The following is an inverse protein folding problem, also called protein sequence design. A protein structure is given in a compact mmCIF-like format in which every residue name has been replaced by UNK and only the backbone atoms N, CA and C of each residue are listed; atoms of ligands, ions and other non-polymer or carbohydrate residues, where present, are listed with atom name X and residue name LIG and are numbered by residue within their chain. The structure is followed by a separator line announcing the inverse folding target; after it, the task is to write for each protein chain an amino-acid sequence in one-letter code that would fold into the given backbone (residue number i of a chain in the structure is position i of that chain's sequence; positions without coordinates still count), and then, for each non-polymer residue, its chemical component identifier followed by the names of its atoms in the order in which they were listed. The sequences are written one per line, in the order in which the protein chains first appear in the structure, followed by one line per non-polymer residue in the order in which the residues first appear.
data_IF_314372300778
#
_entry.id   IF_314372300778
#
_cell.length_a   1.000
_cell.length_b   1.000
_cell.length_c   1.000
_cell.angle_alpha   90.00
_cell.angle_beta   90.00
_cell.angle_gamma   90.00
#
_symmetry.space_group_name_H-M   'P 1'
#
loop_
_entity.id
_entity.type
_entity.pdbx_description
1 polymer ?
#
# COMPACT_ATOMS: atom_id res chain seq x y z
N UNK A 1 22.21 -39.81 -3.94
CA UNK A 1 21.72 -39.25 -2.92
C UNK A 1 21.49 -37.49 -2.98
N UNK A 2 21.03 -36.93 -4.20
CA UNK A 2 20.70 -35.77 -4.56
C UNK A 2 19.59 -35.39 -3.44
N UNK A 3 19.51 -34.22 -3.01
CA UNK A 3 18.38 -33.56 -2.32
C UNK A 3 18.52 -32.21 -2.80
N UNK A 4 16.79 -32.31 -3.92
CA UNK A 4 16.47 -31.77 -4.70
C UNK A 4 16.00 -30.26 -3.65
N UNK A 5 16.60 -29.01 -3.97
CA UNK A 5 16.15 -27.48 -2.78
C UNK A 5 14.57 -27.75 -3.21
N UNK A 6 13.74 -28.36 -2.39
CA UNK A 6 12.25 -27.34 -2.51
C UNK A 6 11.94 -26.48 -2.65
N UNK A 7 12.01 -25.61 -4.02
CA UNK A 7 12.08 -24.05 -4.00
C UNK A 7 10.81 -24.05 -3.56
N UNK A 8 11.68 -22.82 -2.22
CA UNK A 8 10.05 -22.25 -1.53
C UNK A 8 9.29 -21.50 -1.80
N UNK A 9 7.93 -22.65 -1.44
CA UNK A 9 6.36 -21.77 -2.79
C UNK A 9 6.16 -21.08 -1.50
N UNK A 10 6.78 -20.05 -2.00
CA UNK A 10 6.03 -18.52 -1.83
C UNK A 10 4.65 -18.22 -2.55
N UNK A 11 3.46 -18.40 -1.82
CA UNK A 11 2.66 -17.82 -2.89
C UNK A 11 3.19 -16.55 -3.43
N UNK A 12 3.25 -16.25 -5.20
CA UNK A 12 3.39 -14.95 -5.95
C UNK A 12 2.54 -14.20 -4.94
N UNK A 13 3.07 -13.13 -4.50
CA UNK A 13 2.21 -11.75 -3.71
C UNK A 13 1.01 -11.95 -4.22
N UNK A 14 -0.24 -11.61 -4.20
CA UNK A 14 -1.22 -11.39 -4.01
C UNK A 14 -1.20 -10.08 -5.43
N UNK A 15 -1.70 -10.11 -6.03
CA UNK A 15 -1.43 -8.68 -7.03
C UNK A 15 -2.43 -7.32 -6.53
N UNK A 16 -1.44 -7.03 -5.42
CA UNK A 16 -2.21 -6.28 -4.69
C UNK A 16 -2.20 -4.75 -5.85
N UNK A 17 -3.62 -4.13 -6.55
CA UNK A 17 -3.46 -3.04 -6.63
C UNK A 17 -3.15 -2.03 -5.82
N UNK A 18 -2.03 -1.48 -5.77
CA UNK A 18 -1.54 -0.36 -4.64
C UNK A 18 -1.88 0.69 -5.00
N UNK A 19 -2.08 1.34 -6.69
CA UNK A 19 -3.37 2.38 -7.55
C UNK A 19 -4.45 2.69 -5.72
N UNK A 20 -5.13 1.26 -5.95
CA UNK A 20 -6.52 1.21 -5.97
C UNK A 20 -6.04 1.22 -4.02
N UNK A 21 -5.25 0.26 -3.81
CA UNK A 21 -5.72 0.78 -2.14
C UNK A 21 -5.00 1.98 -1.46
N UNK A 22 -4.40 2.58 -2.12
CA UNK A 22 -4.18 4.31 -1.44
C UNK A 22 -5.09 4.74 -1.74
N UNK A 23 -5.88 4.57 -2.79
CA UNK A 23 -7.49 5.48 -2.62
C UNK A 23 -8.36 4.79 -1.36
N UNK A 24 -8.26 3.51 -1.53
CA UNK A 24 -9.45 2.93 -0.48
C UNK A 24 -9.43 3.40 1.00
N UNK A 25 -7.86 3.24 1.21
CA UNK A 25 -7.56 3.57 2.38
C UNK A 25 -7.70 5.36 2.93
N UNK A 26 -7.67 6.10 1.77
CA UNK A 26 -7.56 7.01 1.89
C UNK A 26 -9.27 7.86 2.02
N UNK A 27 -10.23 7.02 1.38
CA UNK A 27 -11.33 7.60 1.18
C UNK A 27 -12.25 6.89 2.71
N UNK A 28 -11.86 5.57 2.96
CA UNK A 28 -12.62 5.07 4.04
C UNK A 28 -11.93 6.09 5.30
N UNK A 29 -10.66 6.85 5.58
CA UNK A 29 -9.94 7.76 6.65
C UNK A 29 -11.02 9.00 6.21
N UNK A 30 -12.07 9.29 5.24
CA UNK A 30 -12.39 10.76 5.20
C UNK A 30 -11.41 11.37 4.72
N UNK A 31 -10.35 11.37 4.46
CA UNK A 31 -9.18 11.87 3.73
C UNK A 31 -9.12 12.42 2.22
N UNK A 32 -8.33 14.08 2.14
CA UNK A 32 -8.17 14.30 0.88
C UNK A 32 -6.62 13.43 0.22
N UNK A 33 -6.22 13.88 -0.71
CA UNK A 33 -4.60 13.34 -0.94
C UNK A 33 -4.04 14.44 -0.54
N UNK A 34 -3.72 15.35 -0.16
CA UNK A 34 -2.77 16.10 0.72
C UNK A 34 -2.82 16.00 1.74
N UNK A 35 -3.88 15.43 2.31
CA UNK A 35 -3.60 15.44 4.15
C UNK A 35 -3.30 13.46 4.18
N UNK A 36 -3.97 12.76 4.03
CA UNK A 36 -2.83 11.45 3.93
C UNK A 36 -1.62 11.81 3.30
N UNK A 37 -1.14 12.30 2.61
CA UNK A 37 0.30 12.74 1.77
C UNK A 37 0.70 13.10 3.24
N UNK A 38 0.57 14.33 3.71
CA UNK A 38 1.05 14.63 4.80
C UNK A 38 1.36 13.80 6.08
N UNK A 39 -0.15 12.98 6.39
CA UNK A 39 0.23 12.24 7.85
C UNK A 39 0.96 11.01 7.08
N UNK A 40 0.88 10.37 5.99
CA UNK A 40 2.62 9.50 5.64
C UNK A 40 3.70 9.68 5.33
N UNK A 41 3.99 11.53 5.53
CA UNK A 41 4.66 12.21 4.95
C UNK A 41 5.70 11.76 3.43
N UNK A 42 4.98 12.31 2.55
CA UNK A 42 4.75 12.15 1.56
C UNK A 42 4.17 13.28 0.52
N UNK A 43 4.67 13.79 -0.44
CA UNK A 43 3.99 15.21 -1.28
C UNK A 43 2.56 14.49 -2.04
N UNK A 44 1.84 15.22 -1.84
CA UNK A 44 0.46 15.21 -2.62
C UNK A 44 0.75 14.92 -3.79
N UNK A 45 1.65 15.66 -4.54
CA UNK A 45 2.11 15.17 -5.96
C UNK A 45 2.31 13.54 -6.04
N UNK A 46 3.40 13.09 -5.44
CA UNK A 46 3.32 11.68 -5.35
C UNK A 46 2.31 10.42 -5.04
N UNK A 47 1.62 10.80 -3.90
CA UNK A 47 0.33 10.15 -3.88
C UNK A 47 -0.47 10.44 -4.47
N UNK A 48 -0.87 11.62 -5.38
CA UNK A 48 -1.68 11.44 -6.72
C UNK A 48 -0.91 10.70 -8.04
N UNK A 49 -0.12 10.73 -7.92
CA UNK A 49 0.37 9.73 -8.86
C UNK A 49 0.53 8.37 -8.81
N UNK A 50 0.04 7.95 -7.29
CA UNK A 50 0.31 6.60 -6.91
C UNK A 50 -0.94 6.11 -7.32
N UNK A 51 -2.24 6.98 -6.89
CA UNK A 51 -3.76 6.51 -6.95
C UNK A 51 -4.11 6.83 -8.58
N UNK A 52 -3.33 7.42 -9.76
CA UNK A 52 -3.15 7.22 -11.31
C UNK A 52 -2.38 5.95 -11.46
N UNK A 53 -1.86 5.30 -10.72
CA UNK A 53 -1.10 4.59 -11.40
C UNK A 53 0.38 4.66 -12.07
N UNK A 54 0.59 5.32 -12.24
CA UNK A 54 1.72 6.31 -12.83
C UNK A 54 3.10 6.31 -11.97
N UNK A 55 2.97 5.84 -10.97
CA UNK A 55 4.24 5.87 -10.06
C UNK A 55 3.84 4.77 -8.48
N UNK A 56 4.98 3.91 -8.64
CA UNK A 56 4.11 2.89 -7.48
C UNK A 56 4.93 3.51 -6.12
N UNK A 57 4.09 3.30 -4.96
CA UNK A 57 4.74 4.17 -3.63
C UNK A 57 5.87 3.14 -3.67
N UNK A 58 7.07 3.17 -2.46
CA UNK A 58 8.24 2.56 -2.02
C UNK A 58 7.44 1.26 -0.85
N UNK A 59 8.37 0.82 -0.75
CA UNK A 59 7.75 -0.41 0.20
C UNK A 59 7.80 0.23 1.81
N UNK A 60 8.61 1.36 1.97
CA UNK A 60 8.11 1.77 3.32
C UNK A 60 6.80 3.11 3.34
N UNK A 61 6.31 3.17 2.15
CA UNK A 61 4.87 4.06 1.97
C UNK A 61 3.97 2.92 2.28
N UNK A 62 4.41 1.83 1.42
CA UNK A 62 3.55 0.50 1.35
C UNK A 62 2.80 -0.09 2.46
N UNK A 63 3.97 0.03 3.17
CA UNK A 63 3.73 -0.41 5.09
C UNK A 63 2.80 0.67 5.63
N UNK A 64 3.46 2.08 5.26
CA UNK A 64 2.45 2.85 6.30
C UNK A 64 0.73 2.67 5.75
N UNK A 65 0.68 2.85 4.52
CA UNK A 65 -0.85 2.55 3.77
C UNK A 65 -1.11 1.53 4.46
N UNK A 66 -0.67 0.20 4.36
CA UNK A 66 -1.21 -1.22 5.08
C UNK A 66 -1.56 -0.82 6.73
N UNK A 67 -0.34 -0.35 7.37
CA UNK A 67 -0.69 0.09 8.62
C UNK A 67 -2.07 0.58 9.20
N UNK A 68 -2.11 1.89 8.42
CA UNK A 68 -3.54 2.54 8.00
C UNK A 68 -4.46 2.02 7.99
N UNK A 69 -5.15 1.36 7.01
CA UNK A 69 -5.54 -0.16 6.35
C UNK A 69 -5.69 -0.77 8.10
N UNK A 70 -5.16 -1.38 8.78
CA UNK A 70 -5.32 -2.34 9.67
C UNK A 70 -5.81 -1.06 10.79
N UNK A 71 -5.45 -0.16 11.33
CA UNK A 71 -6.23 0.73 11.94
C UNK A 71 -7.74 0.64 11.85
N UNK A 72 -8.01 1.13 10.61
CA UNK A 72 -9.13 1.71 10.39
C UNK A 72 -10.37 0.14 10.40
N UNK A 73 -9.71 -0.98 9.95
CA UNK A 73 -10.42 -2.20 10.03
C UNK A 73 -10.61 -2.78 11.78
N UNK A 74 -9.72 -2.40 12.56
CA UNK A 74 -9.74 -2.74 13.77
C UNK A 74 -10.74 -1.80 14.83
N UNK A 75 -10.81 -0.54 14.08
CA UNK A 75 -11.98 0.34 14.45
C UNK A 75 -13.96 0.50 14.34
N UNK A 76 -14.08 -1.10 13.96
CA UNK A 76 -15.38 -1.27 13.52
C UNK A 76 -15.55 -2.69 14.86
#
# INVERSE_FOLDING_TARGET
MSQTIETINMPPLPNIDLAQLCKQVRVEAGLTQEEIAKIIGTTGRSYRRWEAGELQPSGQFTAKILALRDQLQNSQ
#
